data_IF_958364344940
#
_entry.id   IF_958364344940
#
_cell.length_a   1.000
_cell.length_b   1.000
_cell.length_c   1.000
_cell.angle_alpha   90.00
_cell.angle_beta   90.00
_cell.angle_gamma   90.00
#
_symmetry.space_group_name_H-M   'P 1'
#
loop_
_entity.id
_entity.type
_entity.pdbx_description
1 polymer ?
#
# COMPACT_ATOMS: atom_id res chain seq x y z
N UNK A 1 56.51 -47.73 -35.59
CA UNK A 1 55.85 -46.48 -35.85
C UNK A 1 54.38 -46.34 -34.89
N UNK A 2 54.26 -45.31 -34.12
CA UNK A 2 53.67 -45.45 -33.05
C UNK A 2 52.68 -44.21 -33.12
N UNK A 3 51.70 -44.39 -33.11
CA UNK A 3 51.07 -43.45 -33.99
C UNK A 3 50.35 -42.27 -32.74
N UNK A 4 50.79 -41.48 -32.34
CA UNK A 4 50.50 -40.48 -30.99
C UNK A 4 48.48 -39.74 -31.70
N UNK A 5 47.66 -40.19 -30.49
CA UNK A 5 46.56 -39.22 -30.82
C UNK A 5 46.59 -38.23 -29.69
N UNK A 6 46.37 -36.85 -30.63
CA UNK A 6 46.20 -35.97 -30.24
C UNK A 6 44.54 -35.98 -29.71
N UNK A 7 44.32 -35.49 -28.25
CA UNK A 7 42.86 -35.09 -27.68
C UNK A 7 43.00 -34.07 -27.67
N UNK A 8 42.03 -33.33 -28.24
CA UNK A 8 41.86 -32.06 -28.51
C UNK A 8 40.62 -31.82 -27.66
N UNK A 9 41.19 -30.92 -26.11
CA UNK A 9 40.52 -30.48 -25.25
C UNK A 9 39.95 -29.29 -25.18
N UNK A 10 38.16 -29.19 -26.03
CA UNK A 10 37.47 -28.09 -25.63
C UNK A 10 36.94 -27.57 -24.59
N UNK A 11 37.66 -26.41 -24.12
CA UNK A 11 37.44 -25.32 -23.20
C UNK A 11 36.10 -24.60 -23.35
N UNK A 12 34.84 -25.38 -23.03
CA UNK A 12 33.57 -24.76 -23.09
C UNK A 12 33.52 -23.47 -21.79
N UNK A 13 33.67 -22.23 -22.47
CA UNK A 13 33.90 -21.03 -21.42
C UNK A 13 32.46 -21.02 -21.05
N UNK A 14 32.10 -21.12 -20.15
CA UNK A 14 30.88 -20.87 -19.54
C UNK A 14 30.53 -19.40 -19.28
N UNK A 15 29.91 -18.57 -19.76
CA UNK A 15 29.76 -17.39 -19.92
C UNK A 15 28.54 -17.46 -18.54
N UNK A 16 28.53 -17.29 -17.25
CA UNK A 16 27.86 -17.05 -16.58
C UNK A 16 27.49 -15.38 -16.49
N UNK A 17 26.15 -15.81 -16.99
CA UNK A 17 25.49 -13.71 -16.66
C UNK A 17 25.12 -13.90 -15.60
N UNK A 18 25.74 -13.31 -14.68
CA UNK A 18 25.48 -12.90 -13.64
C UNK A 18 24.39 -11.73 -13.61
N UNK A 19 23.24 -12.07 -13.79
CA UNK A 19 22.39 -11.65 -13.20
C UNK A 19 22.64 -10.88 -11.95
N UNK A 20 23.22 -9.24 -11.94
CA UNK A 20 23.23 -8.87 -10.56
C UNK A 20 21.76 -8.28 -9.88
N UNK A 21 21.88 -9.52 -8.74
CA UNK A 21 20.49 -8.83 -7.82
C UNK A 21 20.32 -7.75 -7.62
N UNK A 22 19.24 -6.85 -7.66
CA UNK A 22 19.31 -5.71 -6.61
C UNK A 22 19.32 -5.31 -4.99
N UNK A 23 20.20 -4.99 -5.10
CA UNK A 23 20.34 -4.71 -4.03
C UNK A 23 20.53 -3.52 -3.69
N UNK A 24 19.58 -2.98 -2.39
CA UNK A 24 19.29 -1.67 -1.68
C UNK A 24 20.13 -1.57 -0.04
N UNK A 25 20.72 -0.64 0.31
CA UNK A 25 20.64 0.08 1.49
C UNK A 25 19.78 1.00 2.37
N UNK A 26 19.40 0.45 3.68
CA UNK A 26 18.78 1.12 4.44
C UNK A 26 19.13 2.60 4.47
N UNK A 27 17.92 3.26 4.10
CA UNK A 27 18.31 4.62 3.74
C UNK A 27 17.43 5.49 5.40
N UNK A 28 15.62 4.78 5.65
CA UNK A 28 15.16 4.92 6.66
C UNK A 28 14.68 4.49 7.45
N UNK A 29 14.60 3.98 8.82
CA UNK A 29 13.44 3.27 9.26
C UNK A 29 13.08 4.10 10.43
N UNK A 30 11.34 4.24 10.58
CA UNK A 30 10.60 4.94 11.31
C UNK A 30 9.76 3.92 11.83
N UNK A 31 9.73 4.61 13.40
CA UNK A 31 9.13 3.69 14.04
C UNK A 31 8.38 4.43 15.65
N UNK A 32 7.62 3.58 16.36
CA UNK A 32 7.07 4.67 17.33
C UNK A 32 6.69 6.40 17.19
N UNK A 33 7.86 7.17 17.70
CA UNK A 33 7.45 8.34 17.92
C UNK A 33 7.81 8.84 16.49
N UNK A 34 8.88 8.32 15.90
CA UNK A 34 9.22 8.48 14.59
C UNK A 34 8.96 9.21 14.01
N UNK A 35 7.17 8.71 14.10
CA UNK A 35 6.64 9.26 12.44
C UNK A 35 5.79 10.10 12.60
N UNK A 36 6.10 10.89 14.44
CA UNK A 36 5.34 12.14 14.32
C UNK A 36 6.64 13.35 14.29
N UNK A 37 7.84 12.52 13.41
CA UNK A 37 8.82 13.96 13.38
C UNK A 37 9.10 13.26 11.53
N UNK A 38 8.61 12.11 10.81
CA UNK A 38 8.58 11.46 9.71
C UNK A 38 7.16 12.23 8.62
N UNK A 39 6.68 12.62 9.04
CA UNK A 39 4.95 13.01 8.90
C UNK A 39 4.64 13.75 9.35
N UNK A 40 3.43 14.94 8.39
CA UNK A 40 2.92 15.65 8.72
C UNK A 40 1.36 15.11 8.33
N UNK A 41 0.82 15.78 9.87
CA UNK A 41 -0.83 15.46 9.52
C UNK A 41 -1.40 16.74 9.03
N UNK A 42 -2.33 15.85 8.18
CA UNK A 42 -2.76 16.85 7.31
C UNK A 42 -4.00 17.48 7.48
N UNK A 43 -4.60 18.34 7.58
CA UNK A 43 -5.79 18.45 8.07
C UNK A 43 -6.62 19.19 6.84
N UNK A 44 -6.77 18.56 5.90
CA UNK A 44 -7.66 18.91 4.14
C UNK A 44 -9.05 18.47 4.03
N UNK A 45 -9.94 19.30 3.77
CA UNK A 45 -10.81 18.42 3.27
C UNK A 45 -10.24 17.26 2.18
N UNK A 46 -11.27 16.48 2.92
CA UNK A 46 -10.95 14.99 1.75
C UNK A 46 -11.37 14.70 -0.05
N UNK A 47 -10.44 14.46 -0.69
CA UNK A 47 -10.29 14.99 -1.94
C UNK A 47 -11.21 13.58 -2.49
N UNK A 48 -11.44 12.85 -1.93
CA UNK A 48 -12.49 11.40 -2.32
C UNK A 48 -14.20 11.62 -1.94
N UNK A 49 -14.42 12.74 -1.54
CA UNK A 49 -16.04 13.38 -0.63
C UNK A 49 -16.07 12.60 0.11
N UNK A 50 -14.59 11.99 1.45
CA UNK A 50 -15.30 10.87 1.96
C UNK A 50 -15.96 11.74 3.62
N UNK A 51 -16.76 11.06 4.37
CA UNK A 51 -17.70 11.03 5.39
C UNK A 51 -16.63 11.37 6.89
N UNK A 52 -15.44 11.44 6.64
CA UNK A 52 -14.56 12.33 7.46
C UNK A 52 -14.30 13.60 7.35
N UNK A 53 -13.66 14.00 8.93
CA UNK A 53 -12.65 15.13 9.45
C UNK A 53 -11.52 14.54 9.52
N UNK A 54 -10.33 14.70 8.77
CA UNK A 54 -9.00 14.71 8.94
C UNK A 54 -8.54 15.78 10.02
N UNK A 55 -7.81 15.37 10.79
CA UNK A 55 -7.65 16.23 12.23
C UNK A 55 -6.15 16.36 12.53
N UNK A 56 -5.94 17.70 12.45
CA UNK A 56 -4.30 17.93 13.06
C UNK A 56 -3.72 17.19 14.13
N UNK A 57 -2.47 17.21 14.28
CA UNK A 57 -1.57 16.27 14.81
C UNK A 57 -2.00 16.85 16.79
N UNK A 58 -2.28 18.14 17.06
CA UNK A 58 -2.49 18.32 18.44
C UNK A 58 -4.21 17.97 18.83
N UNK A 59 -4.94 17.66 17.86
CA UNK A 59 -6.02 17.50 18.16
C UNK A 59 -6.31 15.55 17.90
N UNK A 60 -5.51 15.31 17.04
CA UNK A 60 -5.33 13.80 17.04
C UNK A 60 -5.00 13.32 18.33
N UNK A 61 -3.97 13.84 19.27
CA UNK A 61 -3.71 13.03 19.99
C UNK A 61 -4.30 13.34 21.25
N UNK A 62 -4.99 14.57 21.36
CA UNK A 62 -6.29 15.60 22.54
C UNK A 62 -7.45 14.17 22.48
N UNK A 63 -8.06 13.61 21.54
CA UNK A 63 -8.81 12.53 21.25
C UNK A 63 -8.53 10.93 21.09
N UNK A 64 -7.44 11.21 21.51
CA UNK A 64 -6.98 9.34 21.10
C UNK A 64 -6.34 8.88 20.36
N UNK A 65 -6.55 9.63 19.15
CA UNK A 65 -6.83 9.05 17.46
C UNK A 65 -5.57 8.72 16.96
N UNK A 66 -4.40 9.64 17.76
CA UNK A 66 -2.79 8.84 17.67
C UNK A 66 -2.04 8.70 18.96
N UNK A 67 -1.22 7.88 18.95
CA UNK A 67 -0.68 7.50 20.11
C UNK A 67 0.71 7.00 19.64
N UNK A 68 2.03 7.02 20.34
CA UNK A 68 3.11 6.16 20.12
C UNK A 68 3.65 5.71 21.05
N UNK A 69 4.77 4.84 20.85
CA UNK A 69 5.67 3.87 22.07
C UNK A 69 6.91 4.10 21.38
N UNK A 70 8.05 3.65 21.95
CA UNK A 70 9.41 3.48 21.38
C UNK A 70 9.11 2.22 19.82
N UNK A 71 8.38 1.69 19.57
CA UNK A 71 8.28 0.43 18.72
C UNK A 71 6.68 0.39 18.19
N UNK A 72 5.62 1.09 18.26
CA UNK A 72 4.55 1.06 18.32
C UNK A 72 3.93 2.64 17.80
N UNK A 73 3.04 2.26 16.32
CA UNK A 73 2.47 3.92 16.01
C UNK A 73 1.06 3.15 16.09
N UNK A 74 0.34 4.26 15.93
CA UNK A 74 -1.16 4.27 16.28
C UNK A 74 -1.55 5.54 15.50
N UNK A 75 -2.35 5.19 14.78
CA UNK A 75 -3.45 6.01 13.82
C UNK A 75 -4.67 5.45 13.87
N UNK A 76 -5.83 6.21 14.16
CA UNK A 76 -7.45 5.98 14.35
C UNK A 76 -8.46 6.90 13.86
N UNK A 77 -9.62 6.03 13.57
CA UNK A 77 -10.92 7.14 13.93
C UNK A 77 -11.60 7.28 15.03
N UNK A 78 -12.46 8.20 15.09
CA UNK A 78 -13.21 8.73 16.33
C UNK A 78 -14.55 7.29 16.32
N UNK A 79 -14.09 6.28 17.37
CA UNK A 79 -15.16 5.01 17.71
C UNK A 79 -16.09 6.27 19.25
N UNK A 80 -16.35 7.13 19.43
CA UNK A 80 -17.55 7.61 20.42
C UNK A 80 -18.00 8.59 20.39
N UNK A 81 -18.28 9.00 19.05
CA UNK A 81 -19.00 10.49 18.93
C UNK A 81 -20.66 10.26 17.91
N UNK A 82 -21.41 9.88 18.48
CA UNK A 82 -22.00 9.95 17.64
C UNK A 82 -22.48 11.47 16.77
N UNK A 83 -22.26 11.53 15.65
CA UNK A 83 -22.53 12.10 14.23
C UNK A 83 -23.82 12.84 14.01
N UNK A 84 -24.29 14.31 14.00
CA UNK A 84 -25.43 14.59 13.15
C UNK A 84 -25.45 15.25 11.85
N UNK A 85 -26.15 15.34 11.38
CA UNK A 85 -26.26 15.29 9.11
C UNK A 85 -25.68 16.42 9.32
N UNK A 86 -25.85 17.49 9.79
CA UNK A 86 -25.16 18.76 9.53
C UNK A 86 -23.24 18.90 10.21
N UNK A 87 -22.93 17.64 11.09
CA UNK A 87 -21.45 17.70 11.18
C UNK A 87 -20.47 17.65 9.83
N UNK A 88 -19.50 17.50 9.68
CA UNK A 88 -18.59 17.74 8.68
C UNK A 88 -18.39 16.23 8.39
N UNK A 89 -17.79 15.14 9.13
CA UNK A 89 -17.76 13.88 9.21
C UNK A 89 -16.90 13.40 10.36
N UNK A 90 -16.34 12.27 10.50
CA UNK A 90 -15.72 11.02 11.48
C UNK A 90 -14.65 12.15 11.54
N UNK A 91 -14.13 12.20 12.95
CA UNK A 91 -12.94 12.76 12.93
C UNK A 91 -12.40 11.14 12.40
N UNK A 92 -10.70 11.29 11.95
CA UNK A 92 -9.56 10.29 11.73
C UNK A 92 -8.70 11.41 11.39
N UNK A 93 -7.31 10.67 11.15
CA UNK A 93 -6.46 10.81 10.62
C UNK A 93 -5.95 10.71 9.27
N UNK A 94 -4.97 12.00 8.75
CA UNK A 94 -4.41 11.50 7.47
C UNK A 94 -3.13 12.25 7.72
N UNK A 95 -1.94 10.95 7.52
CA UNK A 95 -0.34 11.76 7.60
C UNK A 95 0.21 11.44 5.76
N UNK A 96 1.15 12.45 5.60
CA UNK A 96 1.96 12.45 4.39
C UNK A 96 3.30 12.53 4.71
N UNK A 97 4.07 11.61 4.41
CA UNK A 97 5.83 11.60 4.68
C UNK A 97 6.28 13.06 4.40
N UNK A 98 7.16 13.70 5.37
CA UNK A 98 8.15 14.99 5.19
C UNK A 98 9.02 14.66 3.68
N UNK A 99 9.44 14.01 3.26
CA UNK A 99 10.14 13.33 2.17
C UNK A 99 9.16 12.60 0.99
N UNK A 100 10.50 12.76 -0.46
CA UNK A 100 9.94 12.92 -1.50
C UNK A 100 10.72 11.39 -1.89
N UNK A 101 10.04 10.27 -2.13
CA UNK A 101 10.59 8.76 -2.80
C UNK A 101 10.88 9.07 -4.52
N UNK A 102 11.40 8.75 -5.16
CA UNK A 102 12.22 8.27 -6.34
C UNK A 102 11.97 6.32 -6.89
N UNK A 103 12.88 5.53 -7.27
CA UNK A 103 13.52 4.46 -6.84
C UNK A 103 13.65 4.65 -5.78
N UNK A 104 12.73 3.45 -5.11
CA UNK A 104 13.28 2.50 -3.79
C UNK A 104 12.30 1.62 -3.74
N UNK A 105 12.69 1.44 -2.09
CA UNK A 105 12.37 -0.21 -1.84
C UNK A 105 11.31 0.42 0.04
N UNK A 106 9.88 0.35 -0.09
CA UNK A 106 9.22 0.30 1.22
C UNK A 106 9.25 -1.13 2.06
N UNK A 107 8.92 -1.15 3.18
CA UNK A 107 8.81 -1.70 3.97
C UNK A 107 7.77 -1.44 4.96
N UNK A 108 6.81 -2.31 5.45
CA UNK A 108 5.45 -1.95 6.09
C UNK A 108 5.79 -3.11 7.19
N UNK A 109 6.01 -2.55 8.62
CA UNK A 109 5.92 -3.97 9.43
C UNK A 109 4.46 -3.61 10.49
N UNK A 110 2.73 -3.90 9.80
CA UNK A 110 1.80 -3.57 9.85
C UNK A 110 1.13 -4.26 11.01
N UNK A 111 0.46 -4.86 12.26
CA UNK A 111 0.64 -5.21 13.03
C UNK A 111 -1.69 -5.55 12.79
N UNK A 112 -2.10 -4.10 13.04
CA UNK A 112 -3.39 -4.05 12.80
C UNK A 112 -3.72 -2.95 11.37
N UNK A 113 -4.67 -3.71 10.99
CA UNK A 113 -5.33 -2.07 9.74
C UNK A 113 -6.39 -2.31 10.00
N UNK A 114 -7.41 -0.50 9.62
CA UNK A 114 -8.87 -0.84 9.81
C UNK A 114 -9.53 -1.93 9.46
N UNK A 115 -10.56 -2.22 10.05
CA UNK A 115 -11.69 -2.68 9.68
C UNK A 115 -13.26 -1.97 10.32
N UNK A 116 -13.75 -2.58 9.22
CA UNK A 116 -14.95 -2.10 9.41
C UNK A 116 -15.75 -1.74 8.16
N UNK A 117 -17.81 -1.13 8.29
CA UNK A 117 -18.10 -1.23 7.34
C UNK A 117 -18.00 0.24 7.11
N UNK A 118 -18.38 0.96 5.65
CA UNK A 118 -18.12 2.69 5.14
C UNK A 118 -16.47 2.78 5.69
N UNK A 119 -15.71 1.76 5.95
CA UNK A 119 -14.06 2.43 6.08
C UNK A 119 -13.78 1.96 4.60
N UNK A 120 -12.44 2.97 4.73
CA UNK A 120 -11.40 3.46 3.28
C UNK A 120 -10.13 3.02 3.48
N UNK A 121 -9.19 2.56 4.42
CA UNK A 121 -8.04 2.61 4.58
C UNK A 121 -7.17 2.33 3.94
N UNK A 122 -6.01 3.59 3.77
CA UNK A 122 -4.75 2.99 2.63
C UNK A 122 -3.59 3.40 3.40
N UNK A 123 -2.71 3.13 2.47
CA UNK A 123 -0.99 2.93 2.46
C UNK A 123 -0.73 3.12 0.68
N UNK A 124 -0.42 4.66 0.52
CA UNK A 124 -0.22 4.59 -0.68
C UNK A 124 0.94 5.88 -0.98
N UNK A 125 1.38 6.08 -2.21
CA UNK A 125 2.18 7.21 -2.74
C UNK A 125 1.46 8.01 -3.76
N UNK A 126 1.53 9.37 -3.82
CA UNK A 126 1.13 10.61 -4.66
C UNK A 126 1.93 11.48 -4.48
N UNK A 127 2.34 12.39 -5.52
CA UNK A 127 2.40 14.07 -5.44
C UNK A 127 1.15 14.45 -5.90
N UNK A 128 0.59 14.56 -4.95
CA UNK A 128 -0.85 15.76 -4.32
C UNK A 128 -0.83 16.96 -5.22
N UNK A 129 0.17 17.50 -5.16
CA UNK A 129 -0.11 18.93 -5.93
C UNK A 129 -0.19 18.67 -7.77
N UNK A 130 0.35 17.27 -8.20
CA UNK A 130 0.92 17.17 -9.25
C UNK A 130 0.07 15.95 -10.27
N UNK A 131 -1.17 15.40 -9.21
CA UNK A 131 -2.12 14.52 -9.38
C UNK A 131 -2.71 14.52 -10.95
N UNK A 132 -3.01 13.70 -11.40
CA UNK A 132 -2.40 12.24 -11.88
C UNK A 132 -0.80 12.17 -12.48
N UNK A 133 -0.72 13.42 -12.70
CA UNK A 133 0.31 13.69 -13.83
C UNK A 133 1.93 12.91 -13.06
N UNK A 134 2.17 12.75 -11.99
CA UNK A 134 3.04 12.33 -11.16
C UNK A 134 2.64 11.05 -10.67
N UNK A 135 1.69 10.10 -11.02
CA UNK A 135 0.97 8.90 -10.61
C UNK A 135 0.84 8.63 -8.94
N UNK A 136 0.22 7.75 -9.00
CA UNK A 136 -0.38 7.30 -7.70
C UNK A 136 0.03 5.88 -7.92
N UNK A 137 0.31 5.12 -6.70
CA UNK A 137 0.60 3.77 -6.27
C UNK A 137 0.18 3.52 -4.83
N UNK A 138 -0.81 2.58 -4.87
CA UNK A 138 -1.79 2.17 -3.71
C UNK A 138 -1.33 1.18 -3.44
N UNK A 139 -0.60 0.77 -2.07
CA UNK A 139 0.28 -0.28 -1.74
C UNK A 139 -1.03 -1.32 -1.43
N UNK A 140 -1.63 -0.88 -0.52
CA UNK A 140 -2.65 -1.48 0.28
C UNK A 140 -3.88 -0.75 0.63
N UNK A 141 -4.93 -0.83 0.02
CA UNK A 141 -6.24 -0.06 -0.35
C UNK A 141 -7.68 -0.87 -0.39
N UNK A 142 -8.65 -0.86 0.70
CA UNK A 142 -9.97 -1.34 0.31
C UNK A 142 -10.72 -0.90 1.47
N UNK A 143 -12.01 -1.10 1.40
CA UNK A 143 -13.39 -0.86 1.05
C UNK A 143 -14.36 -1.79 1.83
N UNK A 144 -14.87 -1.45 3.12
CA UNK A 144 -15.92 -1.71 3.70
C UNK A 144 -15.57 -3.46 3.74
N UNK A 145 -14.40 -3.66 4.78
CA UNK A 145 -14.10 -5.31 4.80
C UNK A 145 -13.99 -5.83 3.94
N UNK A 146 -14.09 -5.27 2.41
CA UNK A 146 -14.04 -6.46 1.29
C UNK A 146 -12.58 -7.21 1.35
N UNK A 147 -12.22 -8.06 1.36
CA UNK A 147 -11.04 -8.93 1.06
C UNK A 147 -10.86 -9.48 -0.76
N UNK A 148 -9.60 -9.91 -1.05
CA UNK A 148 -8.46 -9.63 -0.55
C UNK A 148 -7.69 -8.15 -0.59
N UNK A 149 -6.73 -7.74 -0.28
CA UNK A 149 -6.28 -6.50 -0.99
C UNK A 149 -6.24 -6.05 -2.18
N UNK A 150 -6.07 -4.98 -2.66
CA UNK A 150 -5.95 -4.11 -3.93
C UNK A 150 -4.55 -3.50 -3.87
N UNK A 151 -4.03 -3.57 -4.78
CA UNK A 151 -2.79 -2.59 -5.27
C UNK A 151 -3.20 -2.39 -6.58
N UNK A 152 -2.82 -0.51 -6.57
CA UNK A 152 -3.56 0.02 -7.75
C UNK A 152 -2.91 0.84 -8.38
N UNK A 153 -2.54 0.98 -9.57
CA UNK A 153 -1.81 2.42 -10.53
C UNK A 153 -2.67 3.57 -10.74
N UNK A 154 -2.80 4.35 -10.47
CA UNK A 154 -3.40 5.49 -11.04
C UNK A 154 -2.16 6.68 -11.51
N UNK A 155 -2.59 6.82 -13.49
CA UNK A 155 -1.98 7.81 -13.77
C UNK A 155 -2.27 8.62 -14.69
N UNK A 156 -1.31 9.96 -15.37
CA UNK A 156 -2.36 10.48 -16.61
C UNK A 156 -2.50 9.45 -17.68
N UNK A 157 -2.75 10.37 -19.20
CA UNK A 157 -3.20 9.44 -20.41
C UNK A 157 -2.13 8.56 -20.74
N UNK A 158 -2.05 7.41 -21.40
CA UNK A 158 -1.33 6.34 -22.36
C UNK A 158 -0.53 5.69 -21.27
N UNK A 159 -1.38 5.29 -20.13
CA UNK A 159 -0.41 3.80 -19.41
C UNK A 159 -1.64 2.89 -19.52
N UNK A 160 -1.07 1.31 -19.91
CA UNK A 160 -2.08 0.47 -19.68
C UNK A 160 -0.75 -0.97 -19.52
N UNK A 161 -1.68 -1.34 -18.77
CA UNK A 161 -0.50 -3.04 -17.99
C UNK A 161 -1.23 -4.09 -18.73
N UNK A 162 0.23 -5.05 -18.85
CA UNK A 162 -0.20 -6.16 -19.33
C UNK A 162 -0.61 -7.34 -18.77
N UNK A 163 -1.81 -7.50 -18.83
CA UNK A 163 -2.32 -8.61 -17.81
C UNK A 163 -1.45 -10.08 -18.08
N UNK A 164 -0.22 -10.12 -18.63
CA UNK A 164 0.67 -11.14 -18.61
C UNK A 164 2.19 -10.74 -18.38
N UNK A 165 1.34 -10.77 -16.85
CA UNK A 165 2.53 -10.66 -15.26
C UNK A 165 3.18 -11.63 -14.73
N UNK A 166 4.50 -11.85 -14.37
CA UNK A 166 4.65 -12.86 -13.62
C UNK A 166 3.82 -12.32 -11.92
N UNK A 167 2.76 -12.64 -11.25
CA UNK A 167 2.32 -12.17 -9.98
C UNK A 167 1.65 -13.48 -9.74
N UNK A 168 1.62 -13.36 -8.14
CA UNK A 168 0.57 -14.04 -7.83
C UNK A 168 -1.11 -13.32 -7.65
N UNK A 169 -1.39 -11.84 -7.48
CA UNK A 169 -2.83 -11.72 -7.65
C UNK A 169 -3.38 -11.45 -9.07
N UNK A 170 -4.24 -10.93 -9.19
CA UNK A 170 -4.73 -11.11 -10.71
C UNK A 170 -5.65 -9.62 -10.59
N UNK A 171 -5.13 -9.28 -11.95
CA UNK A 171 -6.08 -8.12 -12.36
C UNK A 171 -6.89 -7.93 -12.83
N UNK A 172 -8.20 -6.95 -12.33
CA UNK A 172 -9.43 -6.47 -11.92
C UNK A 172 -9.43 -5.46 -13.74
N UNK A 173 -8.48 -4.16 -13.34
CA UNK A 173 -8.60 -3.66 -14.71
C UNK A 173 -6.65 -3.52 -14.94
N UNK A 174 -6.96 -3.08 -16.30
CA UNK A 174 -5.54 -2.60 -16.88
C UNK A 174 -5.04 -1.40 -17.45
N UNK A 175 -6.43 -0.20 -17.58
CA UNK A 175 -5.49 1.01 -17.77
C UNK A 175 -5.82 1.80 -16.32
N UNK A 176 -4.75 2.15 -16.38
CA UNK A 176 -4.24 3.05 -15.27
C UNK A 176 -4.46 4.53 -15.01
N UNK A 177 -5.29 5.10 -16.61
CA UNK A 177 -5.65 6.43 -16.61
C UNK A 177 -6.56 7.18 -15.84
N UNK A 178 -6.79 8.10 -15.19
CA UNK A 178 -7.21 8.28 -13.93
C UNK A 178 -8.53 8.63 -14.05
N UNK A 179 -8.59 9.15 -15.60
CA UNK A 179 -9.79 10.35 -16.34
C UNK A 179 -10.77 9.30 -16.82
N UNK A 180 -10.95 7.92 -16.87
CA UNK A 180 -11.22 6.99 -17.38
C UNK A 180 -12.31 5.82 -16.39
N UNK A 181 -12.99 5.44 -16.36
CA UNK A 181 -14.11 4.56 -15.79
C UNK A 181 -14.39 5.06 -14.26
N UNK A 182 -14.18 6.61 -13.65
CA UNK A 182 -14.38 6.93 -12.58
C UNK A 182 -13.41 6.50 -11.79
N UNK A 183 -12.05 6.98 -12.38
CA UNK A 183 -10.62 6.70 -11.57
C UNK A 183 -10.33 5.48 -11.07
N UNK A 184 -10.48 4.34 -11.58
CA UNK A 184 -11.00 3.13 -11.43
C UNK A 184 -9.39 2.34 -10.94
N UNK A 185 -8.41 3.28 -11.88
CA UNK A 185 -6.80 2.77 -11.96
C UNK A 185 -6.64 1.44 -12.27
N UNK A 186 -5.50 1.07 -12.42
CA UNK A 186 -5.31 -0.44 -12.84
C UNK A 186 -4.78 -1.13 -11.44
N UNK A 187 -6.10 -1.87 -11.19
CA UNK A 187 -5.95 -2.85 -9.94
C UNK A 187 -5.15 -4.59 -10.54
N UNK A 188 -4.83 -4.48 -8.93
CA UNK A 188 -4.43 -6.22 -9.06
C UNK A 188 -4.86 -6.47 -7.20
N UNK A 189 -5.80 -7.53 -7.73
CA UNK A 189 -5.83 -7.78 -6.52
C UNK A 189 -5.35 -9.19 -5.85
N UNK A 190 -5.16 -9.54 -4.57
CA UNK A 190 -3.82 -10.48 -4.04
C UNK A 190 -5.03 -11.55 -3.95
N UNK A 191 -5.55 -12.38 -5.03
CA UNK A 191 -6.17 -12.97 -4.70
C UNK A 191 -6.00 -14.37 -4.03
N UNK A 192 -4.69 -15.05 -4.15
CA UNK A 192 -4.22 -16.23 -3.40
C UNK A 192 -4.48 -15.44 -1.57
N UNK A 193 -4.59 -15.02 -1.04
CA UNK A 193 -4.38 -14.32 0.02
C UNK A 193 -5.74 -13.18 1.10
N UNK A 194 -6.46 -14.18 1.61
CA UNK A 194 -7.78 -13.89 2.35
C UNK A 194 -7.73 -12.91 3.48
N UNK A 195 -6.10 -13.12 3.73
CA UNK A 195 -5.27 -12.39 5.32
C UNK A 195 -4.54 -11.07 4.45
N UNK A 196 -4.80 -10.69 3.72
CA UNK A 196 -4.04 -9.47 3.19
C UNK A 196 -5.11 -8.72 3.31
N UNK A 197 -5.90 -8.45 4.35
CA UNK A 197 -6.88 -6.89 4.41
C UNK A 197 -8.20 -6.82 5.24
N UNK A 198 -8.12 -6.30 5.88
CA UNK A 198 -9.58 -6.27 7.26
C UNK A 198 -9.36 -7.18 8.03
N UNK A 199 -10.64 -7.50 8.45
CA UNK A 199 -10.56 -8.53 9.67
C UNK A 199 -9.60 -10.02 9.71
N UNK A 200 -9.88 -10.36 8.34
CA UNK A 200 -8.51 -11.93 8.25
C UNK A 200 -7.31 -11.47 8.42
N UNK A 201 -6.58 -10.68 8.27
CA UNK A 201 -5.33 -9.48 8.88
C UNK A 201 -5.13 -9.55 9.92
N UNK A 202 -5.83 -8.86 10.37
CA UNK A 202 -6.11 -8.75 12.09
C UNK A 202 -5.66 -10.10 12.78
N UNK A 203 -6.73 -10.58 12.30
CA UNK A 203 -6.85 -11.90 13.25
C UNK A 203 -5.49 -12.58 13.33
N UNK A 204 -4.67 -12.98 12.33
CA UNK A 204 -3.53 -13.65 11.82
C UNK A 204 -2.50 -12.52 12.79
N UNK A 205 -2.81 -11.35 13.63
CA UNK A 205 -1.78 -10.45 14.04
C UNK A 205 -1.20 -9.58 12.60
N UNK A 206 -1.17 -9.39 11.78
CA UNK A 206 -1.19 -8.91 10.58
C UNK A 206 0.00 -9.23 9.85
N UNK A 207 0.79 -8.32 8.80
CA UNK A 207 2.19 -9.05 7.88
C UNK A 207 2.63 -7.75 7.66
N UNK A 208 3.63 -8.60 6.42
CA UNK A 208 4.33 -7.31 6.42
C UNK A 208 3.75 -6.85 4.34
N UNK A 209 3.85 -5.87 4.33
CA UNK A 209 3.70 -5.43 3.23
C UNK A 209 5.03 -4.77 2.44
N UNK A 210 5.64 -5.03 1.64
CA UNK A 210 6.58 -3.83 0.43
C UNK A 210 6.51 -3.56 -0.77
N UNK A 211 6.96 -2.60 -0.84
CA UNK A 211 6.62 -2.25 -2.53
C UNK A 211 8.42 -2.19 -2.87
N UNK A 212 8.60 -2.55 -4.21
CA UNK A 212 9.55 -1.82 -5.36
C UNK A 212 9.50 -1.35 -6.17
N UNK A 213 9.93 0.00 -6.37
CA UNK A 213 9.67 0.62 -7.63
C UNK A 213 11.11 1.07 -8.37
N UNK A 214 11.28 0.92 -9.10
CA UNK A 214 12.20 1.33 -10.21
C UNK A 214 11.49 1.75 -11.23
N UNK A 215 12.63 2.55 -12.52
CA UNK A 215 11.99 2.92 -13.70
C UNK A 215 11.31 2.29 -14.62
N UNK A 216 11.26 0.61 -14.21
CA UNK A 216 11.08 -0.24 -15.31
C UNK A 216 9.87 -0.99 -14.81
N UNK A 217 9.38 -0.97 -13.48
CA UNK A 217 7.98 -1.74 -12.76
C UNK A 217 8.10 -1.05 -11.46
N UNK A 218 7.07 -1.51 -10.84
CA UNK A 218 6.67 -1.48 -9.67
C UNK A 218 5.98 -2.77 -9.28
N UNK A 219 6.42 -2.85 -8.10
CA UNK A 219 6.02 -4.64 -7.84
C UNK A 219 5.49 -4.44 -5.88
N UNK A 220 4.65 -5.43 -5.47
CA UNK A 220 4.44 -5.27 -4.05
C UNK A 220 3.84 -6.44 -3.94
N UNK A 221 4.82 -6.85 -1.99
CA UNK A 221 3.91 -8.42 -2.01
C UNK A 221 3.66 -7.98 -0.12
N UNK A 222 3.03 -9.18 -0.38
CA UNK A 222 2.77 -9.22 0.91
C UNK A 222 2.97 -10.72 1.69
N UNK A 223 3.05 -11.01 2.92
CA UNK A 223 3.43 -11.94 3.82
C UNK A 223 2.83 -11.89 5.14
N UNK A 224 1.62 -13.42 5.60
CA UNK A 224 1.35 -12.96 7.02
C UNK A 224 2.30 -13.07 8.25
N UNK A 225 2.09 -12.94 8.90
CA UNK A 225 2.61 -12.65 10.20
C UNK A 225 3.63 -13.82 10.46
N UNK A 226 2.91 -15.02 10.29
CA UNK A 226 3.86 -16.30 10.65
C UNK A 226 3.56 -17.73 9.28
N UNK A 227 3.98 -16.49 8.23
CA UNK A 227 4.57 -17.27 7.07
C UNK A 227 6.01 -17.17 7.40
N UNK A 228 6.62 -18.92 6.85
CA UNK A 228 7.41 -19.36 6.94
C UNK A 228 8.22 -18.81 6.03
N UNK A 229 7.84 -18.18 4.76
CA UNK A 229 8.17 -17.72 3.75
C UNK A 229 8.72 -16.01 3.55
N UNK A 230 8.37 -15.38 4.95
CA UNK A 230 9.04 -14.07 4.72
C UNK A 230 10.25 -14.18 4.83
N UNK A 231 11.08 -13.29 3.90
CA UNK A 231 12.41 -13.06 3.60
C UNK A 231 13.21 -12.60 5.03
N UNK A 232 14.09 -13.25 4.85
CA UNK A 232 14.90 -12.70 6.71
C UNK A 232 15.28 -11.01 6.62
N UNK A 233 15.62 -10.56 6.02
CA UNK A 233 16.00 -9.11 5.48
C UNK A 233 14.74 -8.77 5.27
N UNK A 234 13.15 -8.58 5.02
CA UNK A 234 11.96 -8.14 5.78
C UNK A 234 11.76 -7.82 7.02
N UNK A 235 11.58 -9.17 7.67
CA UNK A 235 11.68 -9.88 8.64
C UNK A 235 12.34 -8.70 9.93
N UNK A 236 13.46 -8.72 9.38
CA UNK A 236 14.58 -8.06 10.36
C UNK A 236 14.91 -6.85 10.30
N UNK A 237 14.16 -5.45 9.01
CA UNK A 237 14.96 -4.55 8.56
C UNK A 237 15.94 -4.97 8.22
N UNK A 238 16.77 -5.68 8.44
CA UNK A 238 18.30 -5.76 7.34
C UNK A 238 18.55 -4.21 6.96
N UNK A 239 20.15 -4.15 7.45
CA UNK A 239 20.85 -3.06 6.95
C UNK A 239 20.56 -2.92 4.91
N UNK A 240 20.89 -4.40 4.26
CA UNK A 240 21.01 -4.46 3.62
C UNK A 240 19.93 -5.87 2.76
N UNK A 241 18.89 -5.36 1.91
CA UNK A 241 18.18 -6.42 1.03
C UNK A 241 18.18 -6.25 -0.33
N UNK A 242 18.42 -7.72 -0.95
CA UNK A 242 17.91 -8.32 -2.22
C UNK A 242 16.44 -8.58 -2.39
N UNK A 243 15.99 -7.71 -3.10
CA UNK A 243 14.62 -8.31 -3.34
C UNK A 243 14.05 -9.12 -4.73
N UNK A 244 15.01 -9.53 -5.37
CA UNK A 244 15.08 -10.92 -6.37
C UNK A 244 14.77 -11.87 -5.27
N UNK A 245 15.52 -12.22 -3.93
CA UNK A 245 14.82 -13.54 -3.32
C UNK A 245 13.50 -13.50 -2.41
N UNK A 246 12.65 -12.41 -2.66
CA UNK A 246 11.74 -12.05 -2.26
C UNK A 246 10.65 -13.15 -2.54
N UNK A 247 10.55 -14.02 -3.67
CA UNK A 247 9.92 -14.74 -4.65
C UNK A 247 8.97 -13.89 -5.31
N UNK A 248 7.66 -14.53 -5.73
CA UNK A 248 6.63 -13.70 -6.74
C UNK A 248 6.01 -12.64 -5.96
N UNK A 249 5.88 -11.77 -6.19
CA UNK A 249 5.42 -10.53 -5.69
C UNK A 249 3.44 -10.67 -5.76
N UNK A 250 2.56 -10.44 -5.43
CA UNK A 250 1.41 -9.78 -5.25
C UNK A 250 1.10 -9.63 -6.53
N UNK A 251 1.11 -8.00 -6.71
CA UNK A 251 1.49 -7.30 -7.99
C UNK A 251 2.66 -6.79 -8.52
N UNK A 252 2.58 -6.97 -10.12
CA UNK A 252 4.01 -6.94 -10.81
C UNK A 252 3.45 -6.17 -12.05
N UNK A 253 3.58 -4.24 -11.84
CA UNK A 253 3.30 -3.32 -13.01
C UNK A 253 4.25 -3.06 -13.81
N UNK A 254 4.72 -3.61 -14.54
CA UNK A 254 6.30 -3.60 -15.61
C UNK A 254 5.76 -2.59 -16.73
N UNK A 255 6.73 -1.95 -17.51
CA UNK A 255 7.27 -1.45 -18.41
C UNK A 255 6.47 -2.26 -19.63
N UNK A 256 5.64 -1.76 -20.96
CA UNK A 256 5.20 -1.69 -21.35
C UNK A 256 5.39 -0.88 -22.58
N UNK A 257 4.84 -1.34 -23.98
CA UNK A 257 4.64 -0.48 -25.12
C UNK A 257 3.55 0.56 -24.95
N UNK A 258 2.89 0.23 -24.08
CA UNK A 258 1.76 1.50 -23.45
C UNK A 258 1.72 1.80 -21.91
N UNK A 259 2.63 1.80 -21.70
CA UNK A 259 3.10 2.56 -20.49
C UNK A 259 4.29 2.56 -20.20
N UNK A 260 5.05 3.79 -20.03
CA UNK A 260 6.05 3.73 -19.33
C UNK A 260 6.01 4.22 -18.19
N UNK A 261 6.81 3.80 -17.27
CA UNK A 261 6.94 3.81 -15.69
C UNK A 261 7.53 5.01 -15.31
N UNK A 262 8.69 5.34 -16.56
CA UNK A 262 9.76 6.27 -16.02
C UNK A 262 8.54 7.58 -16.37
N UNK A 263 7.75 8.10 -16.92
CA UNK A 263 6.98 9.08 -17.52
C UNK A 263 5.86 9.31 -16.52
N UNK A 264 5.27 8.70 -16.05
CA UNK A 264 4.46 8.25 -15.22
C UNK A 264 3.96 8.37 -13.49
N UNK A 265 5.56 8.15 -13.46
CA UNK A 265 5.89 7.97 -12.00
C UNK A 265 6.82 9.23 -11.73
N UNK A 266 6.72 10.71 -10.79
CA UNK A 266 7.46 11.27 -10.11
C UNK A 266 7.85 11.33 -8.99
N UNK A 267 8.67 11.95 -7.95
CA UNK A 267 9.05 11.73 -6.58
C UNK A 267 7.60 11.92 -6.19
N UNK A 268 7.27 10.99 -5.36
CA UNK A 268 6.13 10.94 -4.37
C UNK A 268 6.29 11.31 -2.59
N UNK A 269 5.13 11.53 -2.43
CA UNK A 269 5.27 11.13 -0.39
C UNK A 269 4.65 9.66 -0.60
N UNK A 270 4.81 9.06 0.48
CA UNK A 270 4.33 8.01 1.78
C UNK A 270 2.76 8.68 2.28
N UNK A 271 1.78 8.56 2.41
CA UNK A 271 0.62 8.99 2.78
C UNK A 271 0.39 7.49 3.44
N UNK A 272 -0.79 7.85 4.65
CA UNK A 272 -1.14 6.77 5.53
C UNK A 272 -2.70 7.12 5.74
N UNK A 273 -3.83 6.72 5.83
CA UNK A 273 -4.95 7.29 5.80
C UNK A 273 -6.13 6.45 5.72
N UNK A 274 -6.86 7.30 6.82
CA UNK A 274 -8.01 6.27 6.91
C UNK A 274 -9.41 7.04 6.92
N UNK A 275 -10.25 7.25 5.20
CA UNK A 275 -11.09 8.00 5.40
C UNK A 275 -12.46 6.92 5.25
N UNK A 276 -13.66 7.44 5.37
CA UNK A 276 -15.14 7.02 5.27
C UNK A 276 -15.88 7.12 4.10
N UNK A 277 -16.62 6.32 3.75
CA UNK A 277 -17.99 6.47 2.37
C UNK A 277 -16.94 7.46 1.34
N UNK A 278 -17.33 8.27 0.77
CA UNK A 278 -16.35 8.53 -0.33
C UNK A 278 -16.87 7.97 -1.32
N UNK A 279 -16.42 8.40 -2.36
CA UNK A 279 -16.42 8.06 -4.08
C UNK A 279 -16.42 6.59 -4.21
N UNK A 280 -15.74 5.85 -3.24
CA UNK A 280 -15.49 3.97 -3.49
C UNK A 280 -16.36 3.37 -2.09
N UNK A 281 -15.61 3.42 -0.86
CA UNK A 281 -16.72 2.89 -0.41
C UNK A 281 -18.12 3.26 0.45
N UNK A 282 -18.40 4.45 0.19
CA UNK A 282 -19.80 4.87 -0.11
C UNK A 282 -20.40 4.52 -1.31
N UNK A 283 -20.07 4.41 -2.17
CA UNK A 283 -20.98 4.33 -3.50
C UNK A 283 -22.14 3.12 -3.38
N UNK A 284 -23.41 3.11 -3.76
CA UNK A 284 -24.36 2.37 -3.06
C UNK A 284 -24.56 1.03 -3.39
N UNK A 285 -23.54 1.04 -4.69
CA UNK A 285 -23.22 -0.20 -5.54
C UNK A 285 -22.60 -1.02 -4.68
N UNK A 286 -21.20 -0.44 -4.19
CA UNK A 286 -19.83 -1.14 -3.59
C UNK A 286 -20.75 -1.61 -2.55
N UNK A 287 -21.08 -0.57 -1.49
CA UNK A 287 -21.72 -0.38 -0.07
C UNK A 287 -22.59 -1.61 0.10
N UNK A 288 -23.29 -1.40 -0.63
CA UNK A 288 -24.44 -3.25 -0.37
C UNK A 288 -23.98 -4.18 -0.84
N UNK A 289 -23.25 -4.24 -1.83
CA UNK A 289 -22.74 -5.42 -2.18
C UNK A 289 -21.59 -6.08 -1.29
N UNK A 290 -21.32 -5.08 -0.44
CA UNK A 290 -20.36 -5.56 1.13
C UNK A 290 -21.26 -6.01 1.89
N UNK A 291 -22.42 -6.25 1.56
CA UNK A 291 -23.35 -6.44 3.09
C UNK A 291 -23.33 -5.53 4.18
N UNK A 292 -22.77 -4.57 4.04
CA UNK A 292 -22.93 -3.22 5.19
C UNK A 292 -24.63 -2.31 5.61
N UNK A 293 -25.02 -2.72 6.33
CA UNK A 293 -26.04 -2.34 7.11
C UNK A 293 -26.62 -0.75 6.81
N UNK A 294 -27.42 -0.51 6.31
CA UNK A 294 -28.33 0.96 6.32
C UNK A 294 -27.48 1.80 5.26
N UNK A 295 -27.12 2.79 4.73
CA UNK A 295 -26.51 3.77 3.63
C UNK A 295 -25.28 3.76 4.50
N UNK A 296 -24.24 4.27 3.58
CA UNK A 296 -22.90 4.32 4.13
C UNK A 296 -22.77 5.87 5.18
N UNK A 297 -23.48 6.59 5.12
CA UNK A 297 -23.29 7.66 5.89
C UNK A 297 -23.88 8.01 6.90
N UNK A 298 -25.61 7.19 6.78
CA UNK A 298 -26.29 7.07 8.32
C UNK A 298 -25.47 6.01 9.00
N UNK A 299 -25.16 4.61 8.31
CA UNK A 299 -24.27 3.71 8.86
C UNK A 299 -22.92 4.88 10.66
N UNK A 300 -21.78 5.53 9.44
CA UNK A 300 -20.68 6.17 9.66
C UNK A 300 -21.21 6.72 10.60
N UNK A 301 -22.25 8.04 11.21
CA UNK A 301 -22.90 8.94 11.88
C UNK A 301 -23.75 8.03 13.05
N UNK A 302 -24.02 7.10 12.79
CA UNK A 302 -25.05 6.66 14.34
C UNK A 302 -24.17 5.71 14.92
N UNK A 303 -23.27 4.94 14.50
CA UNK A 303 -22.42 3.78 15.10
C UNK A 303 -20.96 3.92 15.30
N UNK A 304 -20.82 4.79 16.23
CA UNK A 304 -18.90 5.16 16.78
C UNK A 304 -18.86 3.72 17.07
N UNK A 305 -18.99 2.59 17.64
CA UNK A 305 -18.66 1.60 18.37
C UNK A 305 -18.05 0.52 17.27
N UNK A 306 -18.54 0.94 16.18
CA UNK A 306 -18.53 0.18 14.84
C UNK A 306 -17.13 0.38 14.63
N UNK A 307 -16.49 1.20 14.98
CA UNK A 307 -15.08 1.55 14.26
C UNK A 307 -13.84 1.96 15.44
N UNK A 308 -14.26 1.12 16.85
CA UNK A 308 -13.33 0.25 17.42
C UNK A 308 -12.09 -0.39 17.19
N UNK A 309 -12.43 -0.84 15.87
CA UNK A 309 -11.78 -1.38 15.31
C UNK A 309 -10.63 -0.66 13.86
N UNK A 310 -11.43 0.13 14.32
CA UNK A 310 -10.79 0.91 12.27
C UNK A 310 -9.47 1.99 13.05
N UNK A 311 -8.49 0.99 13.03
CA UNK A 311 -7.33 1.59 13.14
C UNK A 311 -5.75 0.89 12.93
N UNK A 312 -5.01 1.73 12.06
CA UNK A 312 -3.71 1.56 11.55
C UNK A 312 -3.01 0.32 13.15
N UNK A 313 -2.17 -0.23 13.25
CA UNK A 313 -1.16 -0.68 14.22
C UNK A 313 0.19 -1.34 13.52
N UNK A 314 0.97 0.36 13.29
CA UNK A 314 2.30 0.13 12.49
C UNK A 314 4.09 -0.05 13.41
N UNK A 315 4.31 -1.20 13.73
CA UNK A 315 5.80 -1.25 14.12
C UNK A 315 6.80 -0.25 13.39
N UNK A 316 6.75 -0.90 12.15
CA UNK A 316 7.68 0.04 11.25
C UNK A 316 7.26 0.62 10.12
N UNK A 317 7.82 1.53 8.91
CA UNK A 317 8.24 1.73 8.07
C UNK A 317 9.57 1.63 7.61
N UNK A 318 10.18 1.10 6.80
CA UNK A 318 11.58 1.10 6.38
C UNK A 318 11.71 1.17 5.12
N UNK A 319 12.31 2.29 4.77
CA UNK A 319 12.98 2.78 2.95
C UNK A 319 14.09 2.62 2.67
N UNK A 320 14.41 2.24 2.10
CA UNK A 320 16.02 1.26 1.06
C UNK A 320 15.83 1.65 -0.22
N UNK A 321 17.35 2.49 -0.56
CA UNK A 321 17.75 3.16 -1.77
C UNK A 321 19.11 2.79 -2.54
#
# INVERSE_FOLDING_TARGET
MKAISSRTIVLASLVGFAVGGKIYTLNECVRGEGFYDSFNFENITDPTHGRVTYVNRTTAESLNLTYATSDTFILRADDTTVLGVNDTGRNSVRIRSNRWYHEHVVVFDIQHMPEGCGTWPAIWETKESDWPASGEIDILEGANNVVPNQSTLHTSHNCSMSNHTHQTGTFLTTNCDASVAYNVGCGVQHTRDNNSFGPGFNRIGGGWYAMERTLHYIKVWFWERDDPCVPLDVRTGAWIIDTEHWGIPAANFRNSTECDIRSHFGANNIIIDLTFCGDWAGNPAIYNASGCPLDCVTYVNNNPSAFTNAYFQISSMTVYE
#
